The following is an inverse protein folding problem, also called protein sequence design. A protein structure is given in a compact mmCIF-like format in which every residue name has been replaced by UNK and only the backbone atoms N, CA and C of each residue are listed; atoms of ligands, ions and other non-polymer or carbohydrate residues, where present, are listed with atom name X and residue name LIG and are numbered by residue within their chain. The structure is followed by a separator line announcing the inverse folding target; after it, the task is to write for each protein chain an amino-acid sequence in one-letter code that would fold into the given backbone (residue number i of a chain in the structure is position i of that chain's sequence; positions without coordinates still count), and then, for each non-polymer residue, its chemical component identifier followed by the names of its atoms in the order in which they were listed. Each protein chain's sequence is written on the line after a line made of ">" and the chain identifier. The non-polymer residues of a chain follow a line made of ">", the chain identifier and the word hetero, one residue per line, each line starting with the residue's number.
data_IF_482138570662
#
_entry.id   IF_482138570662
#
_cell.length_a   1.000
_cell.length_b   1.000
_cell.length_c   1.000
_cell.angle_alpha   90.00
_cell.angle_beta   90.00
_cell.angle_gamma   90.00
#
_symmetry.space_group_name_H-M   'P 1'
#
loop_
_entity.id
_entity.type
_entity.pdbx_description
1 polymer ?
#
# COMPACT_ATOMS: atom_id res chain seq x y z
N UNK A 1 2.47 28.52 -0.15
CA UNK A 1 2.86 26.92 0.44
C UNK A 1 1.57 25.88 0.27
N UNK A 2 1.64 25.22 -0.28
CA UNK A 2 0.52 24.12 0.16
C UNK A 2 0.62 23.22 1.20
N UNK A 3 -0.20 22.98 2.11
CA UNK A 3 -0.30 21.72 3.13
C UNK A 3 -1.01 20.51 2.30
N UNK A 4 -0.32 19.05 2.28
CA UNK A 4 -0.73 18.31 1.67
C UNK A 4 -1.04 16.96 2.85
N UNK A 5 -1.14 15.89 2.39
CA UNK A 5 -1.52 14.67 3.20
C UNK A 5 -0.99 13.86 2.72
N UNK A 6 -0.75 12.53 3.52
CA UNK A 6 -0.02 11.53 3.29
C UNK A 6 -1.32 10.49 2.75
N UNK A 7 -1.27 9.68 1.62
CA UNK A 7 -2.01 8.84 1.35
C UNK A 7 -1.75 7.41 1.30
N UNK A 8 -2.95 6.35 2.13
CA UNK A 8 -2.64 5.31 2.02
C UNK A 8 -3.67 4.37 1.77
N UNK A 9 -3.61 2.80 1.76
CA UNK A 9 -4.57 1.90 1.46
C UNK A 9 -5.90 1.76 2.39
N UNK A 10 -6.48 2.25 1.12
CA UNK A 10 -7.82 2.63 1.32
C UNK A 10 -8.56 3.91 1.26
N UNK A 11 -7.50 4.44 0.90
CA UNK A 11 -7.95 6.23 0.49
C UNK A 11 -8.58 5.84 -1.00
N UNK A 12 -9.88 7.05 -0.68
CA UNK A 12 -10.57 6.36 -1.91
C UNK A 12 -10.27 7.79 -2.52
N UNK A 13 -10.74 7.90 -3.92
CA UNK A 13 -10.02 8.42 -5.07
C UNK A 13 -11.35 9.78 -5.95
N UNK A 14 -11.59 10.61 -6.65
CA UNK A 14 -12.25 11.31 -6.75
C UNK A 14 -13.14 10.61 -7.87
N UNK A 15 -12.98 9.80 -8.41
CA UNK A 15 -13.41 8.74 -9.25
C UNK A 15 -14.24 7.85 -8.54
N UNK A 16 -14.18 7.88 -7.29
CA UNK A 16 -15.32 6.65 -6.42
C UNK A 16 -14.26 5.55 -6.75
N UNK A 17 -12.84 5.29 -7.03
CA UNK A 17 -11.74 4.24 -6.73
C UNK A 17 -11.38 4.77 -5.23
N UNK A 18 -10.69 2.93 -5.16
CA UNK A 18 -10.00 2.78 -3.91
C UNK A 18 -7.82 2.49 -4.07
N UNK A 19 -6.88 2.68 -3.26
CA UNK A 19 -5.78 2.40 -2.81
C UNK A 19 -6.13 1.33 -2.50
N UNK A 20 -5.43 0.08 -3.40
CA UNK A 20 -5.38 -1.76 -2.81
C UNK A 20 -3.97 -1.78 -2.05
N UNK A 21 -2.90 -1.32 -2.61
CA UNK A 21 -1.58 -1.06 -2.37
C UNK A 21 -0.79 -0.49 -1.27
N UNK A 22 -0.03 -0.48 -0.77
CA UNK A 22 1.29 0.30 0.06
C UNK A 22 1.63 -0.37 0.80
N UNK A 23 3.10 0.49 1.08
CA UNK A 23 3.89 -0.19 2.09
C UNK A 23 4.04 -0.49 3.14
N UNK A 24 4.05 -1.77 3.64
CA UNK A 24 3.99 -2.02 5.11
C UNK A 24 5.04 -1.54 5.84
N UNK A 25 6.36 -1.25 5.25
CA UNK A 25 7.91 -1.07 5.89
C UNK A 25 7.26 0.43 6.45
N UNK A 26 6.80 1.14 5.53
CA UNK A 26 6.87 2.76 5.91
C UNK A 26 5.45 2.95 6.80
N UNK A 27 5.36 2.15 7.86
CA UNK A 27 4.49 2.47 8.89
C UNK A 27 4.56 3.94 9.66
N UNK A 28 3.86 4.70 9.09
CA UNK A 28 3.49 6.20 10.17
C UNK A 28 2.08 5.87 10.91
N UNK A 29 2.24 6.09 12.19
CA UNK A 29 0.99 5.69 13.04
C UNK A 29 0.76 3.86 13.13
N UNK A 30 1.43 3.48 12.62
CA UNK A 30 1.25 1.76 12.17
C UNK A 30 0.30 1.59 10.93
N UNK A 31 0.29 2.38 10.07
CA UNK A 31 -0.68 2.39 8.59
C UNK A 31 0.54 2.68 7.83
N UNK A 32 0.11 1.82 6.67
CA UNK A 32 1.06 1.77 5.75
C UNK A 32 0.61 2.80 4.39
N UNK A 33 1.65 3.60 3.78
CA UNK A 33 2.26 4.87 3.12
C UNK A 33 2.08 4.23 1.63
N UNK A 34 1.11 4.66 0.47
CA UNK A 34 1.05 4.36 -0.71
C UNK A 34 2.55 5.93 -1.43
N UNK A 35 2.70 4.71 -2.39
CA UNK A 35 4.15 5.14 -3.31
C UNK A 35 3.12 5.70 -4.66
N UNK A 36 4.80 6.32 -5.61
CA UNK A 36 4.94 5.83 -7.02
C UNK A 36 4.36 4.54 -7.60
N UNK A 37 3.61 4.23 -8.24
CA UNK A 37 3.72 3.02 -8.67
C UNK A 37 2.41 1.77 -8.29
N UNK A 38 1.67 2.27 -6.74
CA UNK A 38 1.20 1.84 -6.24
C UNK A 38 -0.32 1.56 -6.71
N UNK A 39 -0.84 0.20 -6.44
CA UNK A 39 -2.56 -0.15 -7.24
C UNK A 39 -3.80 0.64 -7.05
N UNK A 40 -4.39 0.89 -7.78
CA UNK A 40 -5.62 2.26 -7.22
C UNK A 40 -6.46 1.27 -7.93
N UNK A 41 -7.80 1.60 -7.56
CA UNK A 41 -9.30 0.90 -8.56
C UNK A 41 -9.33 2.05 -9.37
N UNK A 42 -10.15 1.95 -10.00
CA UNK A 42 -10.73 3.17 -10.88
C UNK A 42 -12.22 2.92 -10.63
N UNK A 43 -12.82 3.87 -9.75
CA UNK A 43 -14.92 3.43 -9.80
C UNK A 43 -15.40 3.57 -10.60
N UNK A 44 -14.68 4.25 -11.86
CA UNK A 44 -15.78 4.36 -13.11
C UNK A 44 -15.21 3.43 -13.85
N UNK A 45 -14.46 2.52 -14.18
CA UNK A 45 -13.50 1.11 -15.04
C UNK A 45 -13.85 0.21 -14.25
N UNK A 46 -13.68 0.06 -12.83
CA UNK A 46 -13.60 -0.87 -12.06
C UNK A 46 -12.24 -2.11 -11.99
N UNK A 47 -11.34 -1.14 -13.25
CA UNK A 47 -10.14 -2.12 -13.51
C UNK A 47 -8.98 -1.22 -12.37
N UNK A 48 -7.84 -1.65 -12.47
CA UNK A 48 -6.42 -1.58 -11.69
C UNK A 48 -5.83 -0.26 -12.33
N UNK A 49 -5.08 0.72 -11.99
CA UNK A 49 -4.30 1.08 -12.03
C UNK A 49 -3.28 2.32 -11.69
N UNK A 50 -2.71 2.72 -11.50
CA UNK A 50 -1.25 2.75 -10.90
C UNK A 50 -0.64 4.74 -10.38
N UNK A 51 -0.55 4.64 -9.05
CA UNK A 51 -0.59 6.05 -8.65
C UNK A 51 0.97 6.75 -9.71
N UNK A 52 0.73 7.91 -10.02
CA UNK A 52 1.55 8.52 -10.74
C UNK A 52 2.38 9.86 -10.14
N UNK A 53 3.16 10.77 -10.23
CA UNK A 53 3.55 11.64 -9.20
C UNK A 53 3.58 11.59 -8.05
N UNK A 54 4.42 12.10 -6.92
CA UNK A 54 4.90 12.19 -6.13
C UNK A 54 5.46 13.04 -5.24
N UNK A 55 5.87 13.22 -4.24
CA UNK A 55 6.64 13.63 -3.18
C UNK A 55 7.92 14.41 -3.39
N UNK A 56 8.55 14.77 -4.17
CA UNK A 56 9.56 14.93 -4.51
C UNK A 56 11.25 15.07 -3.41
N UNK A 57 10.83 15.41 -2.11
CA UNK A 57 11.73 15.37 -1.36
C UNK A 57 11.19 14.32 -0.17
N UNK A 58 10.49 13.57 -0.55
CA UNK A 58 9.87 12.28 0.54
C UNK A 58 10.42 11.36 -0.43
N UNK A 59 11.17 10.23 0.36
CA UNK A 59 11.17 9.04 -0.32
C UNK A 59 11.03 7.70 0.68
N UNK A 60 10.22 6.08 0.45
CA UNK A 60 10.27 5.28 1.23
C UNK A 60 10.68 4.28 0.05
N UNK A 61 12.02 3.84 0.42
CA UNK A 61 12.45 2.33 0.13
C UNK A 61 12.57 3.03 -1.44
N UNK A 62 13.33 3.95 -1.92
CA UNK A 62 13.39 4.11 -2.77
C UNK A 62 12.73 5.14 -4.14
N UNK A 63 11.20 4.88 -3.46
CA UNK A 63 10.20 5.22 -4.15
C UNK A 63 9.61 6.77 -3.71
N UNK A 64 9.23 7.71 -4.33
CA UNK A 64 8.18 9.00 -3.70
C UNK A 64 7.18 8.07 -3.65
N UNK A 65 7.11 9.16 -2.24
CA UNK A 65 5.37 8.89 -1.57
C UNK A 65 4.36 10.01 -2.02
N UNK A 66 2.97 8.71 -2.27
CA UNK A 66 2.00 9.44 -3.29
C UNK A 66 1.19 10.81 -1.93
N UNK A 67 1.25 11.27 -2.86
CA UNK A 67 0.38 12.62 -2.02
C UNK A 67 -0.78 13.25 -2.80
N UNK A 68 -1.66 13.91 -2.05
CA UNK A 68 -3.00 14.00 -3.05
C UNK A 68 -2.62 15.57 -3.52
N UNK A 69 -1.77 16.13 -3.40
CA UNK A 69 -1.14 17.39 -4.47
C UNK A 69 -0.96 16.99 -5.11
N UNK A 70 0.39 16.32 -5.42
CA UNK A 70 1.64 16.16 -6.23
C UNK A 70 1.70 14.60 -7.01
N UNK A 71 0.49 13.59 -6.59
CA UNK A 71 -0.08 12.25 -6.77
C UNK A 71 -1.15 12.22 -7.89
N UNK A 72 -1.61 11.93 -9.11
CA UNK A 72 -2.85 11.43 -9.61
C UNK A 72 -2.90 9.79 -9.85
N UNK A 73 -3.98 9.45 -10.63
CA UNK A 73 -4.21 8.02 -10.29
C UNK A 73 -3.81 8.19 -12.54
N UNK A 74 -3.46 6.59 -13.09
CA UNK A 74 -3.41 7.01 -13.85
C UNK A 74 -4.77 6.11 -14.76
N UNK A 75 -5.52 6.42 -14.45
CA UNK A 75 -6.47 6.44 -14.96
C UNK A 75 -6.95 7.05 -15.79
N UNK A 76 -7.88 6.82 -16.68
CA UNK A 76 -8.55 7.89 -17.86
C UNK A 76 -9.35 8.94 -17.33
N UNK A 77 -9.63 9.08 -16.13
CA UNK A 77 -10.55 9.71 -15.08
C UNK A 77 -9.32 10.82 -14.51
N UNK A 78 -8.03 10.51 -14.41
CA UNK A 78 -6.74 11.29 -14.21
C UNK A 78 -7.38 11.88 -12.53
N UNK A 79 -7.92 10.89 -11.81
CA UNK A 79 -8.32 10.62 -10.36
C UNK A 79 -7.30 11.53 -9.27
N UNK A 80 -7.85 12.11 -8.50
CA UNK A 80 -6.95 12.63 -7.39
C UNK A 80 -6.97 11.68 -6.40
N UNK A 81 -6.38 11.73 -5.31
CA UNK A 81 -6.41 10.60 -4.27
C UNK A 81 -6.87 11.73 -3.04
N UNK A 82 -7.67 11.08 -2.26
CA UNK A 82 -8.62 12.03 -1.43
C UNK A 82 -7.88 10.75 -0.01
N UNK A 83 -7.32 11.73 0.98
CA UNK A 83 -6.55 11.09 1.88
C UNK A 83 -8.23 10.94 3.24
N UNK A 84 -7.93 9.74 3.94
CA UNK A 84 -9.16 9.64 4.72
C UNK A 84 -8.41 9.85 6.54
N UNK A 85 -6.84 10.05 6.07
CA UNK A 85 -6.33 10.90 7.54
C UNK A 85 -5.65 12.41 7.46
N UNK A 86 -5.75 12.84 8.24
CA UNK A 86 -5.35 14.44 7.91
C UNK A 86 -4.31 14.84 9.38
N UNK A 87 -3.58 13.86 10.18
CA UNK A 87 -2.75 14.04 11.42
C UNK A 87 -1.31 14.11 10.45
N UNK A 88 -0.95 13.58 9.79
CA UNK A 88 0.27 13.23 8.83
C UNK A 88 0.30 14.42 7.71
N UNK A 89 1.28 15.16 7.74
CA UNK A 89 0.80 16.21 6.79
C UNK A 89 2.30 16.78 6.40
N UNK A 90 2.57 17.05 5.16
CA UNK A 90 3.50 17.79 4.67
C UNK A 90 3.16 18.83 3.60
N UNK A 91 4.63 19.75 3.67
CA UNK A 91 4.44 21.01 2.57
C UNK A 91 4.70 21.21 1.51
N UNK A 92 4.19 21.20 0.69
CA UNK A 92 4.72 21.23 -1.04
C UNK A 92 4.62 22.74 -1.12
N UNK A 93 5.73 23.04 -1.85
CA UNK A 93 5.96 24.39 -2.80
C UNK A 93 5.54 24.26 -4.33
N UNK A 94 4.74 22.99 -4.47
CA UNK A 94 4.58 22.64 -5.76
C UNK A 94 3.30 23.25 -5.96
N UNK A 95 2.51 24.40 -6.21
CA UNK A 95 1.13 25.26 -7.25
C UNK A 95 1.70 25.06 -8.42
N UNK A 96 2.13 23.64 -9.39
CA UNK A 96 1.77 23.69 -10.94
C UNK A 96 1.69 22.11 -11.08
N UNK A 97 0.55 22.06 -11.83
CA UNK A 97 0.40 20.58 -12.43
C UNK A 97 1.19 20.30 -13.78
N UNK A 98 2.18 19.19 -13.23
CA UNK A 98 3.11 18.61 -14.52
C UNK A 98 2.51 18.07 -15.28
N UNK A 99 2.89 18.84 -16.31
CA UNK A 99 1.88 17.87 -17.92
C UNK A 99 2.32 16.42 -17.39
N UNK A 100 1.63 15.35 -17.71
CA UNK A 100 2.01 14.02 -17.99
C UNK A 100 2.98 14.57 -19.92
N UNK A 101 3.79 14.21 -19.55
CA UNK A 101 4.89 14.08 -20.72
C UNK A 101 4.47 12.63 -21.78
N UNK A 102 3.28 13.24 -22.14
CA UNK A 102 2.73 12.23 -23.41
C UNK A 102 4.01 11.86 -24.42
N UNK A 103 4.29 10.28 -24.31
CA UNK A 103 4.98 9.88 -25.14
C UNK A 103 4.74 8.51 -26.23
N UNK A 104 4.37 9.46 -27.14
CA UNK A 104 3.55 8.22 -27.92
C UNK A 104 5.30 6.76 -28.12
N UNK A 105 4.38 6.01 -29.17
CA UNK A 105 4.79 4.74 -29.76
C UNK A 105 4.91 5.53 -30.97
N UNK A 106 5.99 4.39 -31.65
CA UNK A 106 5.78 3.21 -32.96
C UNK A 106 6.72 1.94 -32.44
N UNK A 107 6.24 0.97 -32.67
CA UNK A 107 6.24 -0.69 -33.78
C UNK A 107 7.99 -0.46 -34.07
N UNK A 108 8.20 -1.98 -34.15
CA UNK A 108 8.03 -3.41 -34.85
C UNK A 108 9.04 -4.05 -33.98
N UNK A 109 8.69 -5.37 -33.70
CA UNK A 109 8.16 -7.13 -34.35
C UNK A 109 9.52 -7.52 -34.61
N UNK A 110 9.59 -8.85 -34.20
CA UNK A 110 10.00 -9.90 -34.57
C UNK A 110 9.73 -11.12 -33.84
N UNK A 111 9.32 -11.87 -34.54
CA UNK A 111 8.70 -13.12 -33.38
C UNK A 111 10.09 -14.38 -33.17
N UNK A 112 9.75 -15.52 -32.74
CA UNK A 112 9.42 -16.67 -32.87
C UNK A 112 9.55 -17.20 -31.58
N UNK A 113 8.56 -17.99 -30.29
CA UNK A 113 8.35 -19.47 -30.15
C UNK A 113 8.02 -19.59 -29.11
N UNK A 114 6.66 -20.42 -28.97
CA UNK A 114 6.11 -20.74 -27.87
C UNK A 114 6.24 -22.46 -27.90
N UNK A 115 6.20 -23.03 -26.90
CA UNK A 115 4.86 -24.17 -26.18
C UNK A 115 5.18 -23.98 -24.66
N UNK A 116 4.33 -23.58 -24.30
CA UNK A 116 3.38 -24.41 -23.36
C UNK A 116 3.52 -25.22 -22.91
N UNK A 117 3.89 -25.03 -21.24
CA UNK A 117 3.53 -26.67 -20.10
C UNK A 117 2.58 -25.30 -19.10
N UNK A 118 1.64 -25.51 -18.68
CA UNK A 118 0.49 -25.66 -17.50
C UNK A 118 1.65 -26.05 -16.69
N UNK A 119 1.41 -25.49 -14.97
CA UNK A 119 0.83 -27.13 -13.94
C UNK A 119 -0.23 -26.12 -13.53
N UNK A 120 -1.24 -26.99 -13.56
CA UNK A 120 -2.86 -26.80 -12.81
C UNK A 120 -2.32 -27.39 -11.50
N UNK A 121 -3.01 -27.08 -10.16
CA UNK A 121 -3.60 -27.51 -9.07
C UNK A 121 -2.43 -27.75 -8.09
N UNK A 122 -2.21 -27.20 -6.95
CA UNK A 122 -2.40 -27.92 -5.65
C UNK A 122 -3.40 -26.90 -4.77
N UNK A 123 -4.41 -27.40 -4.26
CA UNK A 123 -4.81 -26.73 -3.27
C UNK A 123 -4.41 -27.07 -2.11
N UNK A 124 -4.88 -26.62 -0.50
CA UNK A 124 -4.41 -25.60 0.48
C UNK A 124 -3.46 -26.53 1.54
N UNK A 125 -2.44 -26.29 1.95
CA UNK A 125 -2.10 -26.65 2.88
C UNK A 125 -1.13 -26.17 3.55
N UNK A 126 -1.86 -25.77 4.87
CA UNK A 126 -0.78 -25.76 5.74
C UNK A 126 -0.04 -24.08 6.28
N UNK A 127 -0.70 -22.80 5.84
CA UNK A 127 -0.47 -21.59 6.28
C UNK A 127 0.26 -22.10 7.66
N UNK A 128 0.73 -22.16 8.78
CA UNK A 128 1.04 -22.36 10.16
C UNK A 128 0.67 -20.15 9.94
N UNK A 129 -0.58 -20.20 10.60
CA UNK A 129 -0.89 -18.59 11.60
C UNK A 129 0.10 -18.42 12.60
N UNK A 130 0.96 -18.25 12.35
CA UNK A 130 1.82 -17.33 13.48
C UNK A 130 1.08 -15.71 13.50
N UNK A 131 0.63 -16.00 14.86
CA UNK A 131 -0.19 -14.85 15.21
C UNK A 131 1.25 -13.78 15.33
N UNK A 132 0.80 -12.34 14.68
CA UNK A 132 1.80 -11.49 14.33
C UNK A 132 2.27 -10.37 15.87
N UNK A 133 1.67 -11.33 16.69
CA UNK A 133 1.71 -10.21 18.08
C UNK A 133 1.20 -11.21 19.07
N UNK A 134 1.91 -11.43 20.05
CA UNK A 134 1.64 -12.26 21.39
C UNK A 134 1.18 -11.13 22.29
N UNK A 135 0.44 -10.89 22.81
CA UNK A 135 0.21 -10.27 23.92
C UNK A 135 -0.10 -10.47 25.15
N UNK A 136 0.98 -10.04 26.16
CA UNK A 136 0.88 -11.05 27.47
C UNK A 136 -0.33 -10.07 28.63
N UNK A 137 -1.34 -10.93 29.11
CA UNK A 137 -2.11 -9.88 29.73
C UNK A 137 -2.18 -10.79 31.28
N UNK A 138 -2.44 -9.94 32.32
CA UNK A 138 -2.93 -10.46 33.79
C UNK A 138 -4.35 -11.02 33.72
N UNK A 139 -3.64 -12.57 34.76
CA UNK A 139 -4.93 -13.61 34.35
C UNK A 139 -6.42 -13.00 35.11
N UNK A 140 -6.10 -12.19 36.13
CA UNK A 140 -7.25 -11.83 37.04
C UNK A 140 -7.57 -10.87 36.45
N UNK A 141 -7.02 -9.72 35.70
CA UNK A 141 -8.02 -8.59 35.38
C UNK A 141 -7.48 -8.32 34.19
N UNK A 142 -6.90 -9.19 33.05
CA UNK A 142 -7.07 -9.16 31.85
C UNK A 142 -6.59 -8.50 30.97
N UNK A 143 -5.29 -7.34 32.13
CA UNK A 143 -5.24 -5.90 31.62
C UNK A 143 -3.61 -6.61 31.17
N UNK A 144 -3.15 -5.57 29.77
CA UNK A 144 -1.58 -6.17 29.08
C UNK A 144 -0.83 -5.28 30.54
N UNK A 145 0.06 -6.60 30.54
CA UNK A 145 0.96 -6.11 31.41
C UNK A 145 2.15 -4.64 30.89
N UNK A 146 2.64 -3.81 30.87
CA UNK A 146 2.94 -3.10 30.75
C UNK A 146 4.31 -2.76 31.65
N UNK A 147 5.48 -2.40 31.31
CA UNK A 147 6.74 -2.22 31.86
C UNK A 147 7.05 -3.22 33.44
N UNK A 148 6.78 -4.33 33.30
CA UNK A 148 7.14 -5.49 33.70
C UNK A 148 8.28 -6.39 33.15
N UNK A 149 9.77 -6.70 33.57
CA UNK A 149 10.19 -8.25 33.08
C UNK A 149 9.35 -9.08 33.48
N UNK A 150 9.00 -10.15 32.61
CA UNK A 150 9.23 -11.43 32.71
C UNK A 150 9.07 -12.56 31.71
N UNK A 151 9.66 -13.86 32.51
CA UNK A 151 9.64 -14.75 31.84
C UNK A 151 8.85 -15.71 30.70
N UNK A 152 8.75 -15.83 29.95
CA UNK A 152 7.76 -16.52 29.00
C UNK A 152 8.25 -18.31 28.90
N UNK A 153 7.88 -19.15 29.75
CA UNK A 153 8.16 -20.47 29.91
C UNK A 153 6.82 -20.78 28.77
N UNK A 154 7.28 -21.48 27.42
CA UNK A 154 6.40 -22.01 26.46
C UNK A 154 6.96 -23.55 26.66
N UNK A 155 6.05 -24.43 26.89
CA UNK A 155 5.84 -25.24 26.57
C UNK A 155 5.08 -26.02 25.54
N UNK A 156 5.51 -26.22 24.46
CA UNK A 156 5.50 -26.88 23.25
C UNK A 156 4.30 -28.02 23.60
N UNK A 157 3.13 -28.14 23.71
CA UNK A 157 2.02 -29.22 23.50
C UNK A 157 1.47 -29.40 22.39
N UNK A 158 2.05 -30.08 21.18
CA UNK A 158 1.88 -30.71 20.00
C UNK A 158 0.75 -31.39 20.23
N UNK A 159 -1.06 -30.77 19.96
CA UNK A 159 -2.22 -31.11 19.89
C UNK A 159 -2.15 -31.07 18.26
N UNK A 160 -2.12 -32.45 17.80
CA UNK A 160 -2.69 -33.30 16.71
C UNK A 160 -4.37 -33.28 16.61
N UNK A 161 -4.84 -32.40 16.22
CA UNK A 161 -6.29 -32.74 15.59
C UNK A 161 -6.05 -33.92 13.99
#
# INVERSE_FOLDING_TARGET
>A
MAIGHFIRRGDRTTCGGTVIEADSRCMMFGIAHSRVGDRVTCGKDGKTYQIIGGVSYIRSHGRLVAGPLDSISSCPCKARLIPSMFEATYSSESSKPQPQREATAPLTADSINTPSSSPRSVAPDFAKTFAQTLAITDSETGQPLANREFIAVVEAVKRSA
#
